data_IF_705923451506
#
_entry.id   IF_705923451506
#
_cell.length_a   1.000
_cell.length_b   1.000
_cell.length_c   1.000
_cell.angle_alpha   90.00
_cell.angle_beta   90.00
_cell.angle_gamma   90.00
#
_symmetry.space_group_name_H-M   'P 1'
#
loop_
_entity.id
_entity.type
_entity.pdbx_description
1 polymer ?
#
# COMPACT_ATOMS: atom_id res chain seq x y z
N UNK A 1 5.76 25.82 -8.23
CA UNK A 1 5.39 24.92 -8.86
C UNK A 1 6.85 23.96 -8.26
N UNK A 2 7.04 22.38 -7.64
CA UNK A 2 7.87 22.20 -7.15
C UNK A 2 8.85 21.46 -8.26
N UNK A 3 8.76 21.24 -9.45
CA UNK A 3 9.53 20.54 -10.47
C UNK A 3 9.20 21.13 -11.99
N UNK A 4 10.49 21.53 -12.93
CA UNK A 4 10.38 21.99 -13.92
C UNK A 4 10.84 20.09 -14.90
N UNK A 5 9.49 19.49 -14.64
CA UNK A 5 9.17 18.07 -15.61
C UNK A 5 9.21 18.21 -16.90
N UNK A 6 8.74 18.99 -17.23
CA UNK A 6 8.69 19.19 -18.93
C UNK A 6 9.39 20.79 -19.63
N UNK A 7 10.03 20.39 -20.76
CA UNK A 7 10.49 21.41 -21.83
C UNK A 7 9.26 22.33 -22.45
N UNK A 8 9.36 23.79 -22.47
CA UNK A 8 8.43 24.66 -22.61
C UNK A 8 7.74 24.14 -24.39
N UNK A 9 8.25 24.07 -24.92
CA UNK A 9 8.35 23.14 -26.58
C UNK A 9 8.20 21.47 -26.46
N UNK A 10 7.08 20.96 -26.87
CA UNK A 10 6.79 19.48 -26.23
C UNK A 10 8.01 18.68 -27.30
N UNK A 11 8.74 19.21 -28.52
CA UNK A 11 9.58 18.30 -29.13
C UNK A 11 11.02 18.44 -28.61
N UNK A 12 11.32 19.74 -27.09
CA UNK A 12 12.11 19.42 -26.99
C UNK A 12 13.12 18.59 -25.97
N UNK A 13 14.60 18.54 -25.79
CA UNK A 13 14.73 17.40 -24.81
C UNK A 13 16.09 17.65 -24.67
N UNK A 14 16.70 16.84 -23.55
CA UNK A 14 18.00 17.45 -22.75
C UNK A 14 18.30 18.09 -21.65
N UNK A 15 18.53 18.17 -20.52
CA UNK A 15 18.98 18.56 -19.36
C UNK A 15 18.60 20.12 -19.42
N UNK A 16 19.06 20.84 -20.55
CA UNK A 16 18.31 22.66 -21.02
C UNK A 16 17.24 22.69 -21.82
N UNK A 17 16.53 21.65 -22.41
CA UNK A 17 15.71 21.77 -23.52
C UNK A 17 15.97 22.36 -24.70
N UNK A 18 17.46 21.99 -25.31
CA UNK A 18 17.78 23.15 -26.33
C UNK A 18 17.80 22.18 -27.40
N UNK A 19 17.82 20.92 -27.69
CA UNK A 19 17.92 20.01 -28.97
C UNK A 19 16.46 20.23 -29.26
N UNK A 20 15.91 19.31 -30.20
CA UNK A 20 14.61 19.34 -30.53
C UNK A 20 14.34 17.83 -31.62
N UNK A 21 13.21 17.53 -31.14
CA UNK A 21 12.83 16.15 -31.92
C UNK A 21 12.93 16.35 -33.07
N UNK A 22 13.59 15.55 -34.29
CA UNK A 22 13.03 15.25 -35.86
C UNK A 22 12.07 14.55 -36.51
N UNK A 23 11.63 14.16 -35.23
CA UNK A 23 10.28 12.90 -35.66
C UNK A 23 8.99 13.25 -36.37
N UNK A 24 9.04 12.18 -37.39
CA UNK A 24 8.04 12.53 -38.53
C UNK A 24 6.54 11.72 -38.43
N UNK A 25 6.63 10.13 -38.15
CA UNK A 25 5.64 9.90 -38.00
C UNK A 25 6.03 8.69 -36.74
N UNK A 26 6.01 9.67 -35.68
CA UNK A 26 6.23 9.10 -34.04
C UNK A 26 6.56 10.36 -32.77
N UNK A 27 6.28 9.37 -31.47
CA UNK A 27 6.28 10.51 -30.54
C UNK A 27 7.90 10.66 -30.23
N UNK A 28 8.59 11.54 -29.77
CA UNK A 28 9.59 12.29 -28.81
C UNK A 28 9.64 11.88 -27.63
N UNK A 29 10.71 10.92 -27.54
CA UNK A 29 11.28 11.01 -26.00
C UNK A 29 11.44 12.41 -25.50
N UNK A 30 10.82 13.35 -24.98
CA UNK A 30 11.27 14.84 -24.79
C UNK A 30 11.38 15.19 -23.46
N UNK A 31 11.28 16.10 -22.78
CA UNK A 31 11.58 16.74 -21.32
C UNK A 31 13.03 16.86 -21.26
N UNK A 32 13.47 17.37 -19.94
CA UNK A 32 14.77 16.98 -19.57
C UNK A 32 15.54 16.30 -19.13
N UNK A 33 14.99 15.14 -19.03
CA UNK A 33 15.18 13.62 -19.13
C UNK A 33 15.56 13.16 -20.18
N UNK A 34 14.81 13.81 -21.70
CA UNK A 34 14.75 12.99 -22.67
C UNK A 34 15.99 12.95 -23.46
N UNK A 35 15.74 11.90 -24.35
CA UNK A 35 17.31 11.52 -24.89
C UNK A 35 16.92 11.79 -26.23
N UNK A 36 15.73 12.01 -27.09
CA UNK A 36 15.38 12.53 -28.44
C UNK A 36 14.76 11.39 -29.19
N UNK A 37 15.15 10.33 -28.98
CA UNK A 37 14.82 9.02 -29.15
C UNK A 37 12.88 9.01 -29.96
N UNK A 38 12.88 8.58 -31.32
CA UNK A 38 11.70 8.92 -31.92
C UNK A 38 10.72 7.24 -31.53
N UNK A 39 9.46 7.44 -30.67
CA UNK A 39 9.10 6.09 -30.87
C UNK A 39 7.97 5.97 -32.04
N UNK A 40 8.23 5.28 -33.13
CA UNK A 40 8.07 5.02 -34.37
C UNK A 40 6.45 4.11 -34.07
N UNK A 41 5.04 5.17 -34.68
CA UNK A 41 3.80 4.41 -35.22
C UNK A 41 4.51 3.50 -35.77
N UNK A 42 3.99 2.36 -35.97
CA UNK A 42 3.65 1.40 -36.63
C UNK A 42 2.60 1.89 -38.38
N UNK A 43 3.37 1.69 -39.07
CA UNK A 43 4.50 0.37 -39.90
C UNK A 43 5.95 1.53 -39.92
N UNK A 44 5.86 2.29 -39.42
CA UNK A 44 7.43 3.51 -39.70
C UNK A 44 8.32 3.07 -38.77
N UNK A 45 9.59 3.38 -39.53
CA UNK A 45 10.87 3.29 -39.27
C UNK A 45 11.80 4.29 -39.00
N UNK A 46 12.83 3.64 -38.41
CA UNK A 46 14.39 4.67 -38.92
C UNK A 46 14.40 5.96 -37.61
N UNK A 47 15.91 6.49 -37.66
CA UNK A 47 15.58 7.20 -36.22
C UNK A 47 14.78 8.64 -36.54
N UNK A 48 13.99 8.84 -37.20
CA UNK A 48 13.30 9.80 -37.84
C UNK A 48 11.82 9.67 -37.96
N UNK A 49 11.72 8.26 -38.34
CA UNK A 49 10.30 7.37 -38.29
C UNK A 49 10.10 7.94 -39.63
N UNK A 50 10.53 8.12 -40.60
CA UNK A 50 10.26 8.52 -41.60
C UNK A 50 10.36 7.03 -42.66
N UNK A 51 10.75 5.91 -42.39
CA UNK A 51 11.33 4.88 -43.49
C UNK A 51 9.47 3.93 -43.03
N UNK A 52 9.54 3.16 -43.96
CA UNK A 52 8.34 2.01 -44.04
C UNK A 52 8.86 0.70 -43.84
N UNK A 53 8.25 -0.33 -42.64
CA UNK A 53 9.08 -1.59 -42.84
C UNK A 53 7.81 -2.59 -43.29
N UNK A 54 8.25 -3.52 -43.80
CA UNK A 54 7.08 -4.67 -43.54
C UNK A 54 6.91 -5.32 -42.17
N UNK A 55 7.99 -5.43 -41.98
CA UNK A 55 8.37 -6.00 -39.81
C UNK A 55 7.44 -5.59 -39.34
N UNK A 56 7.51 -4.09 -39.30
CA UNK A 56 6.15 -3.15 -38.22
C UNK A 56 4.90 -3.19 -38.61
N UNK A 57 4.30 -3.84 -39.88
CA UNK A 57 2.95 -4.07 -40.23
C UNK A 57 2.05 -4.58 -39.16
N UNK A 58 2.60 -5.23 -38.37
CA UNK A 58 1.49 -5.89 -37.73
C UNK A 58 1.59 -6.07 -35.96
N UNK A 59 2.38 -4.71 -35.60
CA UNK A 59 3.14 -4.33 -34.03
C UNK A 59 1.81 -4.36 -33.21
N UNK A 60 1.58 -4.64 -32.16
CA UNK A 60 0.40 -4.70 -31.30
C UNK A 60 0.23 -3.30 -30.41
N UNK A 61 -1.09 -3.03 -30.13
CA UNK A 61 -0.81 -2.30 -29.42
C UNK A 61 0.14 -1.83 -28.38
N UNK A 62 0.69 -0.93 -28.22
CA UNK A 62 1.19 0.68 -27.25
C UNK A 62 2.35 -0.35 -27.43
N UNK A 63 3.17 -0.07 -28.76
CA UNK A 63 4.23 -0.89 -29.24
C UNK A 63 4.66 0.33 -30.06
N UNK A 64 6.09 0.55 -30.36
CA UNK A 64 7.06 1.37 -31.72
C UNK A 64 7.52 0.67 -32.13
N UNK A 65 7.88 0.86 -33.21
CA UNK A 65 8.43 0.10 -34.44
C UNK A 65 10.10 0.67 -33.56
N UNK A 66 11.61 -0.62 -33.76
CA UNK A 66 12.35 0.27 -33.63
C UNK A 66 13.47 -0.27 -34.67
N UNK A 67 14.64 0.41 -35.08
CA UNK A 67 15.55 -0.21 -35.96
C UNK A 67 15.52 0.65 -37.20
N UNK A 68 16.23 0.14 -37.89
CA UNK A 68 16.05 0.39 -40.08
C UNK A 68 15.19 -0.63 -40.83
N UNK A 69 14.78 -0.54 -41.44
CA UNK A 69 14.28 -1.32 -42.55
C UNK A 69 14.68 -2.71 -42.38
N UNK A 70 15.62 -2.56 -42.21
CA UNK A 70 16.57 -4.35 -42.43
C UNK A 70 16.44 -5.16 -41.48
N UNK A 71 16.15 -4.63 -39.99
CA UNK A 71 15.94 -4.84 -38.59
C UNK A 71 15.14 -4.23 -37.82
N UNK A 72 14.08 -3.79 -38.77
CA UNK A 72 12.93 -3.17 -37.69
C UNK A 72 12.43 -4.20 -37.21
N UNK A 73 11.88 -4.08 -35.87
CA UNK A 73 11.39 -4.93 -34.57
C UNK A 73 10.15 -4.13 -33.77
N UNK A 74 9.31 -4.63 -33.65
CA UNK A 74 8.26 -3.89 -32.53
C UNK A 74 8.90 -4.48 -31.17
N UNK A 75 8.48 -2.75 -30.19
CA UNK A 75 9.34 -3.10 -28.77
C UNK A 75 7.94 -2.44 -27.97
N UNK A 76 7.99 -2.56 -27.01
CA UNK A 76 7.01 -1.78 -26.29
C UNK A 76 7.20 -0.74 -25.78
N UNK A 77 6.04 0.45 -26.17
CA UNK A 77 6.34 1.70 -25.53
C UNK A 77 6.84 1.99 -23.65
N UNK A 78 7.51 2.80 -23.62
CA UNK A 78 8.04 3.20 -22.56
C UNK A 78 7.02 2.99 -21.23
N UNK A 79 7.16 2.10 -20.25
CA UNK A 79 6.05 2.15 -19.63
C UNK A 79 4.88 0.72 -19.47
N UNK A 80 5.28 0.15 -20.60
CA UNK A 80 4.73 -1.27 -21.00
C UNK A 80 5.42 -2.54 -20.88
N UNK A 81 5.33 -3.65 -20.70
CA UNK A 81 6.15 -4.76 -20.98
C UNK A 81 5.48 -5.68 -21.92
N UNK A 82 6.68 -7.12 -22.29
CA UNK A 82 5.73 -7.44 -23.52
C UNK A 82 4.88 -8.87 -22.44
N UNK A 83 3.73 -9.20 -23.01
CA UNK A 83 2.88 -10.27 -22.29
C UNK A 83 2.32 -11.02 -23.29
N UNK A 84 3.13 -12.24 -23.77
CA UNK A 84 2.72 -12.65 -24.94
C UNK A 84 3.24 -12.04 -26.16
N UNK A 85 2.15 -11.60 -27.00
CA UNK A 85 2.47 -10.97 -28.10
C UNK A 85 2.01 -9.86 -27.97
N UNK A 86 1.29 -8.89 -26.81
CA UNK A 86 1.24 -7.99 -26.48
C UNK A 86 2.07 -7.27 -25.63
N UNK A 87 1.49 -5.63 -25.91
CA UNK A 87 2.11 -4.59 -24.56
C UNK A 87 1.07 -4.58 -23.42
N UNK A 88 1.47 -4.41 -22.49
CA UNK A 88 0.39 -4.46 -21.11
C UNK A 88 1.44 -3.12 -20.32
N UNK A 89 0.68 -2.45 -19.59
CA UNK A 89 1.24 -1.47 -18.88
C UNK A 89 1.97 -1.65 -17.47
N UNK A 90 3.01 -1.64 -17.16
CA UNK A 90 3.68 -2.02 -15.93
C UNK A 90 3.39 -1.66 -14.99
N UNK A 91 2.17 -1.70 -13.81
CA UNK A 91 2.08 -1.25 -12.35
C UNK A 91 3.79 -0.76 -11.65
N UNK A 92 3.86 0.34 -11.33
CA UNK A 92 4.57 0.59 -10.71
C UNK A 92 4.36 1.46 -9.00
N UNK A 93 5.68 1.85 -8.14
CA UNK A 93 5.14 2.29 -7.16
C UNK A 93 4.77 3.78 -7.11
N UNK A 94 4.86 4.42 -8.85
CA UNK A 94 4.33 5.94 -8.89
C UNK A 94 2.75 5.78 -9.35
N UNK A 95 2.35 4.90 -9.32
CA UNK A 95 0.74 4.67 -9.92
C UNK A 95 -0.25 4.29 -8.63
N UNK A 96 0.37 3.30 -7.69
CA UNK A 96 -0.45 3.02 -6.75
C UNK A 96 0.05 2.93 -5.16
N UNK A 97 -0.44 3.00 -4.23
CA UNK A 97 0.05 2.80 -3.35
C UNK A 97 1.18 1.41 -3.05
N UNK A 98 1.85 1.47 -2.02
CA UNK A 98 2.32 0.23 -1.62
C UNK A 98 1.54 -0.73 -1.03
N UNK A 99 0.70 -0.23 -0.16
CA UNK A 99 -0.88 -1.22 -0.07
C UNK A 99 -1.71 -2.16 -0.79
N UNK A 100 -1.65 -1.18 -1.88
CA UNK A 100 -2.60 -1.48 -3.24
C UNK A 100 -1.73 -2.26 -4.12
N UNK A 101 -3.10 -2.82 -4.86
CA UNK A 101 -3.51 -4.25 -5.73
C UNK A 101 -3.44 -2.92 -7.14
N UNK A 102 -2.64 -2.92 -8.37
CA UNK A 102 -2.74 -2.80 -9.43
C UNK A 102 -2.77 -3.09 -10.45
N UNK A 103 -3.92 -2.88 -10.84
CA UNK A 103 -4.35 -3.82 -12.36
C UNK A 103 -4.73 -2.46 -13.45
N UNK A 104 -3.80 -2.66 -15.12
CA UNK A 104 -3.96 -1.91 -16.42
C UNK A 104 -5.26 -2.21 -16.73
N UNK A 105 -6.05 -1.16 -17.17
CA UNK A 105 -7.11 -1.26 -17.77
C UNK A 105 -6.96 -1.07 -19.28
N UNK A 106 -5.96 -0.57 -19.63
CA UNK A 106 -5.87 0.19 -21.11
C UNK A 106 -5.13 1.37 -21.18
N UNK A 107 -4.28 1.38 -21.93
CA UNK A 107 -3.72 2.94 -22.54
C UNK A 107 -3.22 3.43 -20.89
N UNK A 108 -3.46 4.42 -20.53
CA UNK A 108 -2.43 5.40 -19.55
C UNK A 108 -3.63 5.07 -18.21
N UNK A 109 -4.38 4.40 -18.37
CA UNK A 109 -5.71 4.09 -17.32
C UNK A 109 -4.83 2.61 -16.35
N UNK A 110 -4.88 3.17 -15.01
CA UNK A 110 -4.41 1.93 -14.19
C UNK A 110 -5.47 2.46 -12.70
N UNK A 111 -5.84 1.34 -12.69
CA UNK A 111 -6.63 0.93 -10.91
C UNK A 111 -6.08 0.30 -10.20
N UNK A 112 -5.86 1.31 -8.85
CA UNK A 112 -5.86 0.85 -7.28
C UNK A 112 -6.61 0.13 -6.80
N UNK A 113 -6.31 -0.87 -5.85
CA UNK A 113 -7.14 -0.73 -4.91
C UNK A 113 -6.17 -1.63 -3.71
N UNK A 114 -7.00 -0.68 -2.49
CA UNK A 114 -6.01 -1.01 -1.54
C UNK A 114 -6.16 -2.72 -1.12
N UNK A 115 -5.17 -3.12 -0.78
CA UNK A 115 -4.81 -4.33 0.21
C UNK A 115 -6.07 -4.98 0.88
N UNK A 116 -6.21 -6.23 1.53
CA UNK A 116 -6.92 -6.63 2.72
C UNK A 116 -6.72 -6.09 3.85
N UNK A 117 -7.49 -5.30 4.63
CA UNK A 117 -6.88 -5.19 6.08
C UNK A 117 -6.75 -3.13 5.78
N UNK A 118 -6.08 -2.63 4.45
CA UNK A 118 -6.14 -1.15 4.34
C UNK A 118 -7.35 -0.57 3.82
N UNK A 119 -7.60 0.96 4.18
CA UNK A 119 -8.87 1.32 3.16
C UNK A 119 -8.01 2.49 2.71
N UNK A 120 -9.10 3.46 1.42
CA UNK A 120 -8.65 4.38 0.89
C UNK A 120 -9.19 3.96 -0.41
N UNK A 121 -8.12 4.78 -1.46
CA UNK A 121 -8.69 5.10 -2.74
C UNK A 121 -7.47 4.55 -3.90
N UNK A 122 -6.85 3.52 -3.15
CA UNK A 122 -5.93 2.33 -4.01
C UNK A 122 -4.20 3.95 -4.13
N UNK A 123 -4.65 4.89 -4.31
CA UNK A 123 -3.21 5.55 -4.35
C UNK A 123 -3.06 5.94 -2.92
N UNK A 124 -3.65 6.18 -1.64
CA UNK A 124 -3.48 6.21 -0.21
C UNK A 124 -4.36 5.68 0.26
N UNK A 125 -3.31 3.99 1.08
CA UNK A 125 -3.98 3.10 1.83
C UNK A 125 -3.49 3.22 3.00
N UNK A 126 -3.92 3.66 3.97
CA UNK A 126 -3.94 3.47 5.48
C UNK A 126 -4.61 2.05 5.96
N UNK A 127 -3.77 1.84 7.25
CA UNK A 127 -4.17 0.83 7.66
C UNK A 127 -5.43 0.69 8.51
N UNK A 128 -6.43 -0.28 8.35
CA UNK A 128 -8.17 -0.34 9.26
C UNK A 128 -7.12 -1.18 10.50
N UNK A 129 -7.27 -0.23 11.46
CA UNK A 129 -7.34 -0.44 12.92
C UNK A 129 -8.86 -1.09 13.83
N UNK A 130 -9.58 -2.22 13.64
CA UNK A 130 -10.20 -2.61 14.03
C UNK A 130 -10.62 -2.10 15.45
N UNK A 131 -10.19 -2.19 16.10
CA UNK A 131 -10.16 -1.43 17.60
C UNK A 131 -10.74 -0.69 17.96
N UNK A 132 -10.89 0.83 16.60
CA UNK A 132 -11.28 1.84 16.59
C UNK A 132 -13.09 2.39 16.31
N UNK A 133 -13.16 0.64 15.54
CA UNK A 133 -14.43 0.49 15.73
C UNK A 133 -15.02 -0.75 16.71
N UNK A 134 -15.61 -0.45 17.60
CA UNK A 134 -15.85 -1.19 18.91
C UNK A 134 -15.71 -1.75 19.19
N UNK A 135 -14.50 -1.41 19.64
CA UNK A 135 -13.25 -2.02 20.42
C UNK A 135 -12.95 -2.99 19.54
N UNK A 136 -13.24 -3.20 18.27
CA UNK A 136 -12.79 -4.44 17.82
C UNK A 136 -13.58 -5.74 17.96
N UNK A 137 -14.75 -5.69 18.67
CA UNK A 137 -15.45 -6.53 19.10
C UNK A 137 -15.23 -7.46 20.50
N UNK A 138 -14.27 -6.65 21.10
CA UNK A 138 -14.28 -6.89 22.21
C UNK A 138 -14.96 -6.75 23.65
N UNK A 139 -15.10 -7.64 23.71
CA UNK A 139 -16.17 -7.40 25.62
C UNK A 139 -15.43 -6.30 26.47
N UNK A 140 -16.04 -4.77 26.58
CA UNK A 140 -15.26 -3.53 26.78
C UNK A 140 -15.46 -3.28 28.39
N UNK A 141 -15.85 -4.75 28.75
CA UNK A 141 -15.54 -4.51 31.43
C UNK A 141 -14.28 -5.46 31.69
N UNK A 142 -14.14 -6.24 30.20
CA UNK A 142 -12.62 -7.04 31.61
C UNK A 142 -11.88 -7.34 30.02
N UNK A 143 -11.86 -6.96 28.75
CA UNK A 143 -10.86 -7.11 27.93
C UNK A 143 -10.30 -5.33 27.12
N UNK A 144 -9.26 -5.35 26.64
CA UNK A 144 -8.96 -5.00 25.72
C UNK A 144 -8.55 -5.04 24.28
N UNK A 145 -8.91 -4.52 23.21
CA UNK A 145 -8.62 -4.50 21.88
C UNK A 145 -6.92 -3.87 21.64
N UNK A 146 -6.51 -5.56 21.35
CA UNK A 146 -5.47 -5.13 20.52
C UNK A 146 -5.14 -5.16 19.28
N UNK A 147 -4.51 -3.73 18.25
CA UNK A 147 -4.24 -4.07 17.03
C UNK A 147 -2.58 -4.87 16.93
N UNK A 148 -3.69 -5.91 16.03
CA UNK A 148 -2.35 -6.57 15.82
C UNK A 148 -1.28 -6.12 14.31
N UNK A 149 -2.00 -6.46 13.11
CA UNK A 149 -2.15 -5.96 12.26
C UNK A 149 -3.53 -5.28 11.30
N UNK A 150 -2.72 -4.66 10.08
CA UNK A 150 -3.79 -4.09 9.07
C UNK A 150 -5.40 -4.78 8.67
N UNK A 151 -6.22 -4.27 9.68
CA UNK A 151 -7.85 -4.99 9.87
C UNK A 151 -7.63 -6.14 10.64
N UNK A 152 -6.84 -6.74 11.37
CA UNK A 152 -6.66 -7.46 12.49
C UNK A 152 -6.35 -6.55 13.70
N UNK A 153 -7.22 -7.59 14.74
CA UNK A 153 -6.94 -7.01 16.30
C UNK A 153 -7.08 -8.51 16.80
N UNK A 154 -6.88 -8.71 17.81
CA UNK A 154 -6.91 -9.35 19.33
C UNK A 154 -7.43 -8.88 20.65
N UNK A 155 -8.33 -9.81 21.28
CA UNK A 155 -8.88 -8.88 22.83
C UNK A 155 -7.94 -9.89 24.03
N UNK A 156 -6.96 -9.29 24.66
CA UNK A 156 -6.33 -9.66 25.70
C UNK A 156 -7.39 -9.53 27.09
N UNK A 157 -7.15 -10.30 28.27
CA UNK A 157 -7.75 -9.88 29.61
C UNK A 157 -6.99 -8.12 30.14
N UNK A 158 -8.14 -7.23 30.57
CA UNK A 158 -7.58 -6.61 31.62
C UNK A 158 -6.48 -7.11 32.34
N UNK A 159 -5.17 -5.73 33.04
CA UNK A 159 -4.68 -6.37 33.75
C UNK A 159 -5.14 -6.73 35.08
N UNK A 160 -5.27 -7.98 35.91
CA UNK A 160 -5.73 -8.32 36.94
C UNK A 160 -6.73 -9.45 36.37
N UNK A 161 -7.39 -9.47 34.78
CA UNK A 161 -8.17 -10.33 34.94
C UNK A 161 -7.40 -11.91 34.15
N UNK A 162 -8.31 -12.76 34.02
CA UNK A 162 -8.28 -14.22 33.33
C UNK A 162 -9.35 -14.70 32.68
N UNK A 163 -8.74 -15.54 31.35
CA UNK A 163 -9.92 -16.08 30.89
C UNK A 163 -9.20 -16.87 29.52
N UNK A 164 -10.00 -18.07 28.91
CA UNK A 164 -9.74 -18.77 28.32
C UNK A 164 -10.57 -18.67 26.80
N UNK A 165 -11.56 -17.99 27.56
CA UNK A 165 -12.76 -17.32 26.04
C UNK A 165 -13.22 -16.32 26.01
N UNK A 166 -12.00 -15.76 25.00
CA UNK A 166 -11.90 -13.99 25.45
C UNK A 166 -12.85 -13.57 24.74
N UNK A 167 -13.91 -14.23 23.86
CA UNK A 167 -15.41 -13.84 23.40
C UNK A 167 -16.35 -13.68 24.60
N UNK A 168 -16.85 -14.28 25.70
CA UNK A 168 -17.04 -14.21 26.62
C UNK A 168 -16.56 -13.51 27.71
N UNK A 169 -15.49 -12.51 27.56
CA UNK A 169 -15.02 -11.58 28.25
C UNK A 169 -14.46 -12.44 29.53
N UNK A 170 -13.25 -11.95 30.01
CA UNK A 170 -12.36 -12.21 30.80
C UNK A 170 -13.45 -12.52 32.75
N UNK A 171 -12.71 -12.89 33.15
CA UNK A 171 -12.84 -12.67 35.19
C UNK A 171 -12.07 -12.34 35.81
N UNK A 172 -12.16 -11.82 36.81
CA UNK A 172 -11.26 -11.42 37.82
C UNK A 172 -10.38 -12.69 38.72
N UNK A 173 -9.12 -12.04 38.53
CA UNK A 173 -8.02 -13.23 38.51
C UNK A 173 -8.32 -12.65 40.10
N UNK A 174 -8.66 -14.24 40.81
CA UNK A 174 -8.28 -14.36 42.43
C UNK A 174 -7.28 -14.29 42.76
N UNK A 175 -6.40 -13.20 43.30
CA UNK A 175 -5.34 -13.24 43.94
C UNK A 175 -5.39 -13.44 45.53
N UNK A 176 -6.39 -13.69 46.13
CA UNK A 176 -6.31 -13.61 48.05
C UNK A 176 -6.16 -15.36 47.93
N UNK A 177 -5.57 -15.54 48.82
CA UNK A 177 -5.09 -16.90 49.74
C UNK A 177 -5.14 -16.86 51.17
N UNK A 178 -4.76 -17.39 52.15
CA UNK A 178 -4.81 -17.37 53.38
C UNK A 178 -2.87 -16.99 53.94
N UNK A 179 -2.52 -16.64 52.72
CA UNK A 179 -0.98 -15.69 53.36
C UNK A 179 -1.16 -14.21 52.99
N UNK A 180 -2.23 -13.89 52.01
CA UNK A 180 -2.11 -12.40 51.20
C UNK A 180 -2.14 -11.69 52.38
N UNK A 181 -3.68 -11.83 53.20
CA UNK A 181 -3.83 -10.52 54.32
C UNK A 181 -3.78 -11.07 55.64
N UNK A 182 -2.98 -10.57 56.55
CA UNK A 182 -3.17 -10.54 58.22
C UNK A 182 -4.34 -11.63 58.49
N UNK A 183 -4.23 -13.07 58.92
CA UNK A 183 -5.86 -13.98 59.28
C UNK A 183 -6.86 -12.76 59.97
N UNK A 184 -6.54 -11.92 60.18
CA UNK A 184 -7.59 -11.05 61.03
C UNK A 184 -8.18 -10.53 60.08
N UNK A 185 -7.93 -9.92 58.76
CA UNK A 185 -8.43 -8.91 57.98
C UNK A 185 -9.08 -9.72 56.48
N UNK A 186 -10.16 -9.25 56.16
CA UNK A 186 -10.87 -10.13 54.80
C UNK A 186 -10.05 -9.70 53.72
N UNK A 187 -9.83 -10.39 52.37
CA UNK A 187 -9.11 -10.45 51.43
C UNK A 187 -10.23 -10.10 50.13
N UNK A 188 -9.94 -8.90 49.73
CA UNK A 188 -10.64 -8.68 48.37
C UNK A 188 -10.20 -8.69 47.56
N UNK A 189 -10.01 -9.09 46.08
CA UNK A 189 -9.20 -8.53 44.72
C UNK A 189 -9.88 -7.40 44.29
N UNK A 190 -9.05 -6.36 44.02
CA UNK A 190 -9.73 -5.68 43.34
C UNK A 190 -9.49 -5.03 41.92
N UNK A 191 -10.17 -4.21 41.66
CA UNK A 191 -10.81 -4.53 40.19
C UNK A 191 -9.09 -4.06 39.31
N UNK A 192 -7.95 -3.46 39.57
CA UNK A 192 -6.69 -3.42 39.27
C UNK A 192 -5.89 -4.66 39.41
N UNK A 193 -6.34 -5.73 40.23
CA UNK A 193 -5.99 -7.18 40.19
C UNK A 193 -5.10 -6.98 41.42
N UNK A 194 -4.88 -5.94 41.88
CA UNK A 194 -4.70 -6.24 43.62
C UNK A 194 -5.27 -6.78 44.76
N UNK A 195 -4.56 -7.24 45.78
CA UNK A 195 -5.32 -7.41 47.13
C UNK A 195 -5.44 -6.46 47.71
N UNK A 196 -6.91 -6.29 48.36
CA UNK A 196 -7.13 -4.97 49.40
C UNK A 196 -7.76 -5.49 50.86
N UNK A 197 -6.85 -5.79 51.57
CA UNK A 197 -7.25 -6.69 53.27
C UNK A 197 -8.05 -5.47 53.86
N UNK A 198 -8.97 -5.93 53.76
CA UNK A 198 -10.05 -5.19 55.11
C UNK A 198 -10.39 -5.38 56.37
N UNK A 199 -9.74 -4.73 57.33
CA UNK A 199 -9.64 -4.82 58.72
C UNK A 199 -11.20 -4.58 58.93
N UNK A 200 -11.72 -5.54 60.74
CA UNK A 200 -12.99 -5.46 61.18
C UNK A 200 -12.74 -4.64 61.74
N UNK A 201 -14.54 -3.67 61.52
CA UNK A 201 -14.82 -2.69 61.86
C UNK A 201 -14.39 -1.51 63.24
N UNK A 202 -12.83 -2.51 64.10
CA UNK A 202 -12.83 -1.59 65.15
C UNK A 202 -10.98 -2.18 65.35
N UNK A 203 -10.70 -2.58 63.76
CA UNK A 203 -9.37 -2.18 63.97
C UNK A 203 -8.55 -1.56 63.24
N UNK A 204 -7.62 -1.14 63.42
CA UNK A 204 -6.62 -0.01 61.97
C UNK A 204 -5.79 -0.89 61.38
N UNK A 205 -6.00 -0.76 59.86
CA UNK A 205 -4.85 -1.70 59.50
C UNK A 205 -3.70 -0.89 58.43
N UNK A 206 -2.58 -0.77 57.91
CA UNK A 206 -1.44 -0.32 57.47
C UNK A 206 -1.72 -0.18 55.92
N UNK A 207 -3.12 -0.52 55.32
CA UNK A 207 -3.27 -0.45 53.88
C UNK A 207 -2.57 -1.77 53.69
#
# INVERSE_FOLDING_TARGET
>A
GFACQQCSNKNSYGDNCKSECGCVNGECNNGPDGNGECYCQPPYTGPRCDQVSAACKNCSAYSHCKGVVENAVCQCLPGFHKTGDRCSGICSAKQCDVNADCSWLGGRLFQCQCKAGYKGDGRMCVPINPCDEDNGGCPRNSTVCVYTSPGKSRCDCMHGWEGSNLSSGCTLRNVCNDTTCHPNARCETGLDGYPRCLCNAQQIGDG
#
